data_IF_971957814225
#
_entry.id   IF_971957814225
#
_cell.length_a   1.000
_cell.length_b   1.000
_cell.length_c   1.000
_cell.angle_alpha   90.00
_cell.angle_beta   90.00
_cell.angle_gamma   90.00
#
_symmetry.space_group_name_H-M   'P 1'
#
loop_
_entity.id
_entity.type
_entity.pdbx_description
1 polymer ?
#
# COMPACT_ATOMS: atom_id res chain seq x y z
N UNK A 1 -10.61 -5.03 -26.66
CA UNK A 1 -9.52 -3.88 -26.69
C UNK A 1 -10.03 -2.74 -27.03
N UNK A 2 -10.45 -1.59 -26.13
CA UNK A 2 -10.41 -0.47 -26.56
C UNK A 2 -9.64 0.15 -27.05
N UNK A 3 -9.33 0.91 -28.87
CA UNK A 3 -8.47 1.45 -29.64
C UNK A 3 -9.15 2.81 -29.41
N UNK A 4 -8.63 3.75 -28.59
CA UNK A 4 -8.72 5.34 -28.89
C UNK A 4 -7.19 5.89 -29.28
N UNK A 5 -7.60 6.59 -30.22
CA UNK A 5 -6.23 7.19 -30.82
C UNK A 5 -6.72 8.51 -29.88
N UNK A 6 -6.71 8.86 -28.87
CA UNK A 6 -7.54 10.16 -28.26
C UNK A 6 -7.17 9.67 -26.50
N UNK A 7 -6.47 10.72 -26.37
CA UNK A 7 -6.10 10.18 -24.64
C UNK A 7 -7.48 10.46 -23.66
N UNK A 8 -7.96 9.85 -22.75
CA UNK A 8 -8.49 9.63 -21.94
C UNK A 8 -8.65 9.34 -20.89
N UNK A 9 -8.94 9.72 -19.50
CA UNK A 9 -8.53 9.40 -18.04
C UNK A 9 -10.02 8.85 -17.57
N UNK A 10 -10.23 7.87 -17.56
CA UNK A 10 -11.50 7.19 -16.86
C UNK A 10 -11.36 5.75 -16.25
N UNK A 11 -12.46 5.78 -15.35
CA UNK A 11 -13.00 4.47 -14.73
C UNK A 11 -13.94 4.63 -14.58
N UNK A 12 -13.98 2.71 -14.27
CA UNK A 12 -15.36 2.08 -14.23
C UNK A 12 -15.84 1.59 -12.39
N UNK A 13 -16.96 1.77 -11.99
CA UNK A 13 -17.78 1.21 -11.43
C UNK A 13 -18.56 0.21 -11.55
N UNK A 14 -18.56 -0.50 -10.74
CA UNK A 14 -19.88 -2.17 -10.26
C UNK A 14 -20.19 -2.03 -9.42
N UNK A 15 -21.64 -1.79 -8.50
CA UNK A 15 -21.92 -2.05 -7.38
C UNK A 15 -22.07 -3.80 -6.98
N UNK A 16 -22.16 -3.51 -5.78
CA UNK A 16 -22.39 -5.19 -4.84
C UNK A 16 -23.40 -5.68 -5.51
N UNK A 17 -23.65 -6.61 -5.83
CA UNK A 17 -25.25 -7.42 -6.63
C UNK A 17 -24.95 -7.09 -8.04
N UNK A 18 -24.15 -6.71 -8.90
CA UNK A 18 -24.19 -6.32 -10.66
C UNK A 18 -25.46 -4.94 -10.19
N UNK A 19 -25.80 -4.29 -9.40
CA UNK A 19 -27.15 -3.45 -9.45
C UNK A 19 -27.20 -2.11 -10.23
N UNK A 20 -25.49 -1.57 -10.61
CA UNK A 20 -25.06 -0.19 -11.04
C UNK A 20 -23.70 -0.95 -12.12
N UNK A 21 -23.94 -0.30 -13.00
CA UNK A 21 -22.54 -0.44 -13.58
C UNK A 21 -22.41 1.30 -14.15
N UNK A 22 -20.85 1.57 -14.09
CA UNK A 22 -20.87 3.10 -14.11
C UNK A 22 -19.52 2.87 -15.37
N UNK A 23 -19.35 4.27 -16.09
CA UNK A 23 -18.24 4.64 -16.23
C UNK A 23 -18.55 5.91 -16.62
N UNK A 24 -16.56 6.40 -16.06
CA UNK A 24 -16.46 8.15 -16.40
C UNK A 24 -15.91 8.04 -17.09
N UNK A 25 -15.89 9.07 -18.01
CA UNK A 25 -14.30 9.71 -18.70
C UNK A 25 -14.10 11.20 -18.74
N UNK A 26 -12.83 11.58 -19.00
CA UNK A 26 -11.76 12.96 -18.27
C UNK A 26 -11.43 12.86 -19.69
N UNK A 27 -11.78 14.24 -20.13
CA UNK A 27 -10.43 15.07 -21.76
C UNK A 27 -10.63 16.08 -20.98
N UNK A 28 -9.48 17.33 -21.42
CA UNK A 28 -9.33 18.41 -21.05
C UNK A 28 -10.83 19.29 -21.70
N UNK A 29 -11.76 18.94 -22.35
CA UNK A 29 -12.60 19.51 -23.17
C UNK A 29 -14.20 19.13 -22.15
N UNK A 30 -14.32 17.71 -22.25
CA UNK A 30 -15.34 17.14 -21.62
C UNK A 30 -15.34 16.18 -20.67
N UNK A 31 -16.10 16.05 -19.81
CA UNK A 31 -16.58 15.11 -18.74
C UNK A 31 -18.11 13.94 -19.34
N UNK A 32 -17.65 12.71 -19.17
CA UNK A 32 -18.96 11.92 -19.73
C UNK A 32 -19.26 11.02 -18.80
N UNK A 33 -20.52 10.36 -17.98
CA UNK A 33 -20.60 10.06 -17.27
C UNK A 33 -21.48 9.01 -17.96
N UNK A 34 -21.37 7.34 -17.56
CA UNK A 34 -22.36 6.65 -18.39
C UNK A 34 -22.97 5.66 -17.12
N UNK A 35 -24.00 5.50 -16.64
CA UNK A 35 -24.50 4.75 -15.92
C UNK A 35 -25.61 4.11 -17.02
N UNK A 36 -25.26 2.37 -16.37
CA UNK A 36 -26.29 1.04 -16.78
C UNK A 36 -26.79 0.58 -15.51
N UNK A 37 -28.40 0.04 -15.58
CA UNK A 37 -28.84 -0.32 -14.39
C UNK A 37 -30.51 -0.29 -14.39
N UNK A 38 -30.79 -0.76 -13.36
CA UNK A 38 -32.54 -0.98 -13.21
C UNK A 38 -33.01 0.26 -12.59
N UNK A 39 -34.05 0.94 -12.48
CA UNK A 39 -34.57 1.84 -11.59
C UNK A 39 -35.13 1.60 -10.66
N UNK A 40 -35.48 0.18 -10.73
CA UNK A 40 -36.26 -0.30 -9.21
C UNK A 40 -34.59 -0.91 -8.25
N UNK A 41 -33.38 -1.01 -8.65
CA UNK A 41 -32.38 -1.51 -8.09
C UNK A 41 -31.90 -2.97 -8.13
N UNK A 42 -33.19 -3.55 -9.01
CA UNK A 42 -32.85 -5.23 -9.04
C UNK A 42 -31.18 -5.30 -9.91
N UNK A 43 -30.27 -6.06 -9.04
CA UNK A 43 -29.12 -6.65 -10.18
C UNK A 43 -29.07 -6.94 -11.18
N UNK A 44 -28.63 -7.28 -12.02
CA UNK A 44 -28.11 -8.40 -13.20
C UNK A 44 -27.12 -8.92 -13.37
N UNK A 45 -27.14 -10.30 -13.47
CA UNK A 45 -25.64 -10.67 -13.73
C UNK A 45 -25.04 -9.97 -15.21
N UNK A 46 -23.70 -9.84 -14.86
CA UNK A 46 -23.20 -9.26 -16.37
C UNK A 46 -23.28 -8.15 -16.11
N UNK A 47 -23.98 -7.52 -15.50
CA UNK A 47 -23.74 -5.84 -15.18
C UNK A 47 -23.14 -4.75 -14.58
N UNK A 48 -21.61 -5.06 -15.61
CA UNK A 48 -20.46 -5.09 -15.06
C UNK A 48 -19.80 -3.56 -15.63
N UNK A 49 -19.18 -2.33 -15.23
CA UNK A 49 -19.11 -0.66 -15.61
C UNK A 49 -18.11 -1.42 -16.71
N UNK A 50 -17.26 -1.98 -16.73
CA UNK A 50 -16.45 -2.61 -18.06
C UNK A 50 -16.72 -3.08 -19.34
N UNK A 51 -18.13 -3.51 -18.98
CA UNK A 51 -18.88 -4.49 -20.42
C UNK A 51 -20.36 -3.69 -20.46
N UNK A 52 -20.79 -2.77 -19.48
CA UNK A 52 -21.83 -2.67 -20.09
C UNK A 52 -21.74 -1.13 -20.08
N UNK A 53 -21.02 -0.04 -19.00
CA UNK A 53 -20.90 1.23 -19.12
C UNK A 53 -20.02 2.25 -20.15
N UNK A 54 -18.19 1.59 -20.09
CA UNK A 54 -17.51 1.46 -20.83
C UNK A 54 -17.74 1.69 -22.40
N UNK A 55 -18.32 0.70 -22.82
CA UNK A 55 -18.58 0.82 -24.35
C UNK A 55 -19.11 2.11 -24.99
N UNK A 56 -20.48 2.40 -23.85
CA UNK A 56 -21.08 3.59 -24.40
C UNK A 56 -20.77 4.49 -24.49
N UNK A 57 -19.81 4.88 -23.24
CA UNK A 57 -18.86 6.06 -22.64
C UNK A 57 -18.01 6.52 -24.19
N UNK A 58 -16.93 5.29 -24.60
CA UNK A 58 -15.97 5.40 -25.37
C UNK A 58 -17.06 5.63 -26.97
N UNK A 59 -18.29 5.18 -26.97
CA UNK A 59 -19.03 5.87 -28.46
C UNK A 59 -19.69 6.84 -28.41
N UNK A 60 -20.08 7.55 -26.89
CA UNK A 60 -20.10 8.89 -26.76
C UNK A 60 -19.03 9.94 -26.94
N UNK A 61 -17.58 9.48 -26.42
CA UNK A 61 -16.70 9.78 -26.79
C UNK A 61 -16.16 10.34 -28.46
N UNK A 62 -16.50 9.28 -28.97
CA UNK A 62 -16.18 9.33 -30.52
C UNK A 62 -17.31 10.41 -31.27
N UNK A 63 -18.32 10.52 -30.71
CA UNK A 63 -19.15 11.88 -31.55
C UNK A 63 -18.75 12.90 -30.80
N UNK A 64 -18.34 13.48 -30.22
CA UNK A 64 -17.60 14.50 -29.53
C UNK A 64 -16.02 14.84 -29.96
N UNK A 65 -16.66 16.50 -30.68
CA UNK A 65 -15.74 16.99 -31.06
C UNK A 65 -14.36 17.73 -30.50
N UNK A 66 -13.91 16.59 -30.47
CA UNK A 66 -12.23 16.52 -29.36
C UNK A 66 -11.01 16.44 -30.32
N UNK A 67 -10.04 17.84 -29.92
CA UNK A 67 -9.20 17.74 -30.80
C UNK A 67 -7.61 16.94 -30.52
N UNK A 68 -7.79 16.09 -28.84
CA UNK A 68 -7.31 14.86 -28.78
C UNK A 68 -6.04 15.79 -28.11
N UNK A 69 -6.14 16.86 -27.47
CA UNK A 69 -5.36 17.68 -26.16
C UNK A 69 -5.53 17.01 -25.29
N UNK A 70 -4.41 17.36 -24.25
CA UNK A 70 -3.79 16.60 -23.10
C UNK A 70 -3.40 17.87 -22.52
N UNK A 71 -3.74 17.46 -20.75
CA UNK A 71 -3.16 18.40 -19.94
C UNK A 71 -1.68 18.46 -19.84
N UNK A 72 -1.27 19.41 -19.90
CA UNK A 72 0.72 19.28 -19.30
C UNK A 72 0.47 19.18 -17.84
N UNK A 73 1.59 18.14 -17.20
CA UNK A 73 1.99 18.42 -16.28
C UNK A 73 2.31 19.76 -15.41
N UNK A 74 1.93 20.04 -14.44
CA UNK A 74 2.07 21.46 -14.00
C UNK A 74 3.83 21.36 -13.37
N UNK A 75 4.52 21.45 -14.69
CA UNK A 75 6.21 21.26 -14.06
C UNK A 75 6.48 22.57 -13.32
N UNK A 76 6.19 23.53 -13.54
CA UNK A 76 6.84 24.63 -12.47
C UNK A 76 6.47 24.74 -10.82
N UNK A 77 5.33 23.80 -10.82
CA UNK A 77 4.62 23.55 -9.49
C UNK A 77 5.20 22.30 -8.55
N UNK A 78 6.19 21.92 -9.70
CA UNK A 78 6.63 20.27 -8.72
C UNK A 78 7.93 20.56 -8.99
N UNK A 79 8.88 19.60 -8.31
CA UNK A 79 10.15 19.13 -7.55
C UNK A 79 10.73 17.69 -7.96
N UNK A 80 11.67 17.28 -8.92
CA UNK A 80 11.96 16.29 -8.72
C UNK A 80 12.71 15.44 -7.46
N UNK A 81 12.15 14.73 -6.74
CA UNK A 81 12.98 13.96 -5.91
C UNK A 81 12.88 12.63 -5.91
N UNK A 82 14.28 12.48 -5.12
CA UNK A 82 14.87 10.41 -4.91
C UNK A 82 13.78 10.01 -4.07
N UNK A 83 12.94 9.03 -4.63
CA UNK A 83 12.09 8.36 -3.54
C UNK A 83 12.88 6.63 -3.72
N UNK A 84 12.27 5.97 -2.49
CA UNK A 84 13.09 4.65 -2.40
C UNK A 84 11.79 3.80 -3.43
N UNK A 85 12.12 3.21 -4.11
CA UNK A 85 11.56 2.15 -5.36
C UNK A 85 10.61 1.44 -4.63
N UNK A 86 10.93 1.01 -3.55
CA UNK A 86 9.97 -0.29 -2.39
C UNK A 86 8.94 0.37 -1.54
N UNK A 87 9.10 1.56 -0.98
CA UNK A 87 8.45 1.98 -0.16
C UNK A 87 8.04 3.57 -0.53
N UNK A 88 8.25 3.81 -1.99
CA UNK A 88 7.59 5.62 -1.86
C UNK A 88 8.03 6.72 -1.23
N UNK A 89 8.89 6.24 -0.12
CA UNK A 89 8.79 7.56 0.63
C UNK A 89 10.05 8.16 0.13
N UNK A 90 10.76 9.72 0.67
CA UNK A 90 12.18 9.99 0.63
C UNK A 90 13.05 9.00 0.35
N UNK A 91 13.55 8.99 -0.28
CA UNK A 91 14.93 8.19 -0.42
C UNK A 91 16.35 8.51 0.76
N UNK A 92 16.56 7.56 1.25
CA UNK A 92 17.79 8.10 2.09
C UNK A 92 18.95 7.23 1.97
N UNK A 93 20.50 6.91 2.47
CA UNK A 93 21.58 6.82 2.13
C UNK A 93 21.28 5.44 1.83
N UNK A 94 20.42 4.58 3.01
CA UNK A 94 20.58 3.18 3.31
C UNK A 94 19.52 2.51 2.29
N UNK A 95 18.81 3.36 1.40
CA UNK A 95 17.67 2.42 0.10
C UNK A 95 19.02 2.43 -0.80
N UNK A 96 18.72 0.53 -1.37
CA UNK A 96 19.22 0.47 -1.92
C UNK A 96 18.81 0.41 -3.90
N UNK A 97 17.84 0.70 -4.17
CA UNK A 97 17.14 1.07 -5.44
C UNK A 97 16.71 2.79 -5.15
N UNK A 98 16.01 3.27 -5.47
CA UNK A 98 15.38 4.61 -5.84
C UNK A 98 14.97 4.74 -7.30
N UNK A 99 14.07 5.72 -7.04
CA UNK A 99 13.03 6.32 -8.43
C UNK A 99 13.22 7.98 -8.28
N UNK A 100 12.71 8.76 -9.88
CA UNK A 100 12.04 9.56 -9.70
C UNK A 100 11.03 10.19 -9.61
N UNK A 101 10.64 10.29 -8.15
CA UNK A 101 9.34 11.11 -8.34
C UNK A 101 9.19 12.96 -8.00
N UNK A 102 7.73 13.67 -8.81
CA UNK A 102 7.57 14.82 -8.97
C UNK A 102 6.82 14.98 -7.40
N UNK A 103 7.26 16.13 -7.12
CA UNK A 103 6.49 16.37 -5.53
C UNK A 103 5.80 17.77 -5.53
N UNK A 104 4.87 18.30 -5.18
CA UNK A 104 4.62 19.97 -5.00
C UNK A 104 5.26 20.59 -4.12
N UNK A 105 5.93 21.53 -5.09
CA UNK A 105 6.66 22.36 -4.68
C UNK A 105 6.56 23.17 -2.83
N UNK A 106 4.95 23.41 -2.45
CA UNK A 106 4.41 24.17 -1.70
C UNK A 106 3.64 22.91 -1.12
N UNK A 107 3.89 21.94 -1.10
CA UNK A 107 3.59 20.74 -0.67
C UNK A 107 3.74 20.15 0.88
N UNK A 108 2.91 19.55 1.61
CA UNK A 108 3.68 19.10 2.55
C UNK A 108 4.95 18.35 2.22
N UNK A 109 6.08 18.01 2.65
CA UNK A 109 7.25 17.40 2.07
C UNK A 109 7.09 15.71 2.61
N UNK A 110 7.25 14.90 1.86
CA UNK A 110 7.19 13.58 2.45
C UNK A 110 7.78 13.25 3.60
N UNK A 111 7.66 12.27 4.41
CA UNK A 111 8.63 11.31 5.16
C UNK A 111 9.58 10.86 4.09
N UNK A 112 11.00 10.43 4.80
CA UNK A 112 12.37 10.05 4.23
C UNK A 112 11.53 8.37 4.78
N UNK A 113 12.63 7.65 3.82
CA UNK A 113 12.17 6.22 4.23
C UNK A 113 12.78 5.41 5.48
N UNK A 114 11.76 5.32 6.19
CA UNK A 114 12.36 4.31 7.49
C UNK A 114 12.12 2.86 7.41
N UNK A 115 11.84 1.98 6.13
CA UNK A 115 11.80 1.05 5.82
C UNK A 115 13.09 0.21 5.69
N UNK A 116 14.06 1.07 5.02
CA UNK A 116 15.34 0.62 5.00
C UNK A 116 16.20 1.16 6.36
N UNK A 117 17.06 0.05 6.82
CA UNK A 117 17.87 0.08 7.94
C UNK A 117 19.18 -0.89 7.81
N UNK A 118 19.96 -0.18 8.12
CA UNK A 118 21.36 -1.09 8.41
C UNK A 118 21.87 -2.02 9.38
N UNK A 119 22.55 -2.96 9.41
CA UNK A 119 22.71 -3.91 10.51
C UNK A 119 23.97 -4.57 10.24
N UNK A 120 24.59 -4.70 11.27
CA UNK A 120 25.83 -4.93 11.20
C UNK A 120 25.28 -6.72 11.30
N UNK A 121 25.97 -7.89 10.49
CA UNK A 121 25.52 -9.67 10.08
C UNK A 121 26.41 -10.10 10.10
N UNK A 122 26.33 -11.33 11.30
CA UNK A 122 27.53 -12.23 10.21
C UNK A 122 27.61 -13.05 9.18
N UNK A 123 28.97 -13.48 8.93
CA UNK A 123 28.43 -14.16 7.64
C UNK A 123 27.83 -16.04 7.60
N UNK A 124 27.08 -16.15 8.71
CA UNK A 124 26.66 -16.97 8.28
C UNK A 124 24.53 -16.61 8.11
N UNK A 125 24.53 -15.13 8.06
CA UNK A 125 23.78 -14.39 8.22
C UNK A 125 21.99 -14.43 9.08
N UNK A 126 22.85 -15.29 10.17
CA UNK A 126 21.77 -15.82 11.20
C UNK A 126 21.50 -15.02 12.29
N UNK A 127 22.45 -13.64 12.63
CA UNK A 127 22.65 -12.75 13.80
C UNK A 127 22.81 -11.52 13.23
N UNK A 128 22.15 -10.43 14.13
CA UNK A 128 22.85 -9.19 13.99
C UNK A 128 23.20 -8.71 15.12
N UNK A 129 24.14 -7.60 14.74
CA UNK A 129 25.18 -7.56 16.10
C UNK A 129 24.95 -5.85 16.31
N UNK A 130 25.15 -5.35 17.67
CA UNK A 130 25.24 -3.81 17.60
C UNK A 130 26.56 -3.55 17.76
N UNK A 131 27.16 -2.71 16.97
CA UNK A 131 28.39 -1.76 17.28
C UNK A 131 29.46 -1.94 18.39
N UNK A 132 28.60 -2.14 19.61
CA UNK A 132 29.25 -2.44 20.58
C UNK A 132 29.75 -3.83 21.16
N UNK A 133 29.20 -4.90 20.50
CA UNK A 133 29.43 -6.15 20.11
C UNK A 133 29.85 -6.99 18.97
N UNK A 134 29.84 -6.01 18.13
CA UNK A 134 29.97 -7.11 16.50
C UNK A 134 31.16 -7.54 16.69
N UNK A 135 31.53 -8.62 15.99
CA UNK A 135 32.99 -9.48 15.70
C UNK A 135 33.56 -8.88 14.43
N UNK A 136 34.92 -8.70 14.26
CA UNK A 136 35.80 -8.27 13.45
C UNK A 136 34.58 -8.23 12.10
N UNK A 137 34.55 -9.87 11.72
CA UNK A 137 34.06 -10.36 10.57
C UNK A 137 32.45 -9.97 10.09
N UNK A 138 32.07 -9.16 10.99
CA UNK A 138 30.39 -8.77 10.74
C UNK A 138 30.65 -7.65 9.86
N UNK A 139 30.01 -7.66 8.80
CA UNK A 139 29.70 -6.52 7.89
C UNK A 139 27.90 -6.18 7.37
N UNK A 140 28.17 -4.68 7.48
CA UNK A 140 27.37 -3.51 7.12
C UNK A 140 26.00 -4.17 6.31
N UNK A 141 25.20 -4.45 6.51
CA UNK A 141 24.00 -4.53 5.20
C UNK A 141 23.21 -3.76 5.30
N UNK A 142 22.16 -3.74 4.03
CA UNK A 142 21.00 -3.24 3.95
C UNK A 142 19.87 -4.17 3.98
N UNK A 143 18.76 -3.96 4.84
CA UNK A 143 17.28 -4.77 5.00
C UNK A 143 16.28 -3.69 4.91
N UNK A 144 15.13 -4.14 3.78
CA UNK A 144 14.17 -3.51 3.95
C UNK A 144 13.05 -4.06 4.79
N UNK A 145 12.69 -3.44 5.78
CA UNK A 145 11.96 -4.20 6.46
C UNK A 145 10.58 -3.53 6.73
N UNK A 146 9.53 -4.02 6.35
CA UNK A 146 7.89 -3.43 6.60
C UNK A 146 7.32 -3.67 7.81
N UNK A 147 6.21 -2.85 8.17
CA UNK A 147 5.79 -3.49 9.66
C UNK A 147 5.53 -4.99 10.02
N UNK A 148 5.76 -5.15 11.46
CA UNK A 148 5.26 -6.17 11.91
C UNK A 148 3.99 -7.09 11.60
N UNK A 149 2.92 -5.78 11.44
CA UNK A 149 1.31 -6.41 10.89
C UNK A 149 1.39 -6.55 9.17
N UNK A 150 2.27 -6.04 8.29
CA UNK A 150 2.25 -5.97 6.82
C UNK A 150 3.34 -7.26 6.61
N UNK A 151 4.15 -7.45 7.34
CA UNK A 151 5.11 -8.90 7.29
C UNK A 151 5.08 -9.71 6.79
N UNK A 152 3.84 -10.98 7.26
CA UNK A 152 3.49 -11.63 7.45
C UNK A 152 2.77 -12.29 5.90
N UNK A 153 1.95 -10.59 5.73
CA UNK A 153 1.25 -10.30 4.10
C UNK A 153 2.02 -10.39 3.15
N UNK A 154 3.34 -9.03 3.35
CA UNK A 154 4.45 -8.91 2.53
C UNK A 154 5.40 -10.79 2.12
N UNK A 155 5.93 -10.89 2.90
CA UNK A 155 6.41 -12.12 2.66
C UNK A 155 5.61 -13.15 1.94
N UNK A 156 4.60 -13.62 1.62
CA UNK A 156 3.81 -14.38 1.06
C UNK A 156 3.60 -13.86 -0.47
N UNK A 157 3.66 -12.40 -0.79
CA UNK A 157 4.10 -12.38 -2.35
C UNK A 157 5.16 -11.71 -2.46
N UNK A 158 6.25 -11.93 -1.77
CA UNK A 158 7.75 -11.56 -2.17
C UNK A 158 8.65 -12.43 -1.49
N UNK A 159 8.97 -13.76 -2.10
CA UNK A 159 9.18 -14.69 -2.02
C UNK A 159 11.07 -14.40 -1.95
N UNK A 160 11.52 -13.06 -2.02
CA UNK A 160 12.95 -12.77 -1.86
C UNK A 160 13.26 -11.81 -0.30
N UNK A 161 11.98 -11.19 0.26
CA UNK A 161 11.80 -10.88 1.57
C UNK A 161 13.13 -11.56 2.65
N UNK A 162 13.76 -10.98 3.26
CA UNK A 162 14.27 -11.27 3.94
C UNK A 162 14.03 -10.22 5.54
N UNK A 163 14.00 -11.04 6.43
CA UNK A 163 13.70 -10.26 7.87
C UNK A 163 15.22 -10.02 8.40
N UNK A 164 14.93 -8.79 9.19
CA UNK A 164 16.13 -8.69 10.01
C UNK A 164 16.30 -10.00 11.02
N UNK A 165 17.61 -10.77 11.15
CA UNK A 165 17.83 -11.56 11.66
C UNK A 165 17.96 -10.71 13.06
N UNK A 166 17.63 -12.28 13.87
CA UNK A 166 17.68 -11.45 15.55
C UNK A 166 18.69 -11.52 15.99
N UNK A 167 18.84 -10.23 17.20
CA UNK A 167 19.90 -9.87 18.19
C UNK A 167 20.84 -10.90 18.63
N UNK A 168 21.83 -11.03 18.20
CA UNK A 168 23.28 -11.95 18.88
C UNK A 168 23.11 -12.12 20.33
N UNK A 169 22.83 -13.10 20.91
CA UNK A 169 22.92 -13.51 22.55
C UNK A 169 23.81 -12.87 23.53
N UNK A 170 24.52 -12.51 22.99
CA UNK A 170 26.03 -11.69 23.43
C UNK A 170 25.96 -10.22 23.32
N UNK A 171 24.69 -9.74 22.66
CA UNK A 171 24.80 -8.55 22.68
C UNK A 171 23.03 -8.00 23.10
N UNK A 172 22.29 -8.96 23.26
CA UNK A 172 21.30 -8.74 24.17
C UNK A 172 21.25 -8.11 25.29
N UNK A 173 21.08 -6.87 25.42
CA UNK A 173 21.50 -5.59 26.97
C UNK A 173 19.60 -5.67 26.97
N UNK A 174 19.31 -5.90 28.61
CA UNK A 174 17.88 -5.88 28.68
C UNK A 174 16.85 -5.11 28.78
N UNK A 175 17.25 -3.87 27.67
CA UNK A 175 16.51 -2.67 27.21
C UNK A 175 15.62 -2.42 26.28
N UNK A 176 16.35 -4.17 24.78
CA UNK A 176 15.35 -3.72 24.02
C UNK A 176 13.99 -3.85 24.05
N UNK A 177 13.10 -2.91 23.45
CA UNK A 177 11.82 -3.47 23.07
C UNK A 177 11.93 -3.70 22.31
N UNK A 178 11.49 -5.24 22.17
CA UNK A 178 11.12 -6.14 20.74
C UNK A 178 10.07 -5.47 20.28
N UNK A 179 9.99 -4.99 19.05
CA UNK A 179 8.94 -4.71 18.37
C UNK A 179 8.37 -5.63 17.35
N UNK A 180 8.68 -7.06 18.35
CA UNK A 180 8.20 -8.45 17.25
C UNK A 180 6.93 -8.61 17.20
N UNK A 181 6.26 -8.30 18.61
CA UNK A 181 4.70 -8.48 18.67
C UNK A 181 3.87 -7.06 18.36
N UNK A 182 2.82 -7.41 17.57
CA UNK A 182 1.91 -6.40 17.20
C UNK A 182 0.58 -7.04 17.49
N UNK A 183 -0.24 -6.19 18.25
CA UNK A 183 -1.68 -6.40 18.67
C UNK A 183 -2.36 -6.04 17.53
N UNK A 184 -3.06 -6.91 16.50
CA UNK A 184 -4.15 -6.50 15.36
C UNK A 184 -5.48 -6.09 15.93
N UNK A 185 -6.01 -6.11 16.95
CA UNK A 185 -7.08 -6.21 17.82
C UNK A 185 -7.28 -6.43 18.72
N UNK A 186 -7.58 -5.10 19.51
CA UNK A 186 -8.49 -3.96 19.44
C UNK A 186 -7.11 -3.12 19.02
N UNK A 187 -7.97 -2.27 17.48
CA UNK A 187 -6.66 -1.51 17.46
C UNK A 187 -6.72 -0.40 18.79
N UNK A 188 -5.00 0.35 18.92
CA UNK A 188 -5.00 1.15 19.61
C UNK A 188 -6.41 2.33 20.07
N UNK A 189 -6.65 2.53 20.88
CA UNK A 189 -7.69 3.75 21.41
C UNK A 189 -9.09 3.43 20.95
N UNK A 190 -9.68 2.21 20.28
CA UNK A 190 -10.51 1.42 19.89
C UNK A 190 -11.50 1.46 21.84
N UNK A 191 -12.33 1.62 21.61
CA UNK A 191 -13.29 1.14 22.43
C UNK A 191 -14.68 -0.03 22.47
N UNK A 192 -13.79 -1.14 23.06
CA UNK A 192 -14.45 -2.32 22.94
C UNK A 192 -15.67 -2.56 23.72
N UNK A 193 -16.86 -2.56 23.41
CA UNK A 193 -17.94 -3.14 23.84
C UNK A 193 -18.04 -4.58 24.10
N UNK A 194 -18.11 -4.91 25.54
CA UNK A 194 -18.45 -6.13 26.45
C UNK A 194 -20.04 -6.72 26.65
N UNK A 195 -20.76 -7.32 25.75
CA UNK A 195 -21.98 -7.74 26.36
C UNK A 195 -22.07 -8.39 27.76
N UNK A 196 -23.13 -8.14 28.01
CA UNK A 196 -23.56 -9.12 29.26
C UNK A 196 -24.35 -10.49 28.03
N UNK A 197 -24.16 -11.53 28.48
CA UNK A 197 -24.88 -13.01 28.05
C UNK A 197 -25.93 -13.13 28.75
N UNK A 198 -27.24 -13.99 28.51
CA UNK A 198 -28.68 -14.07 28.77
C UNK A 198 -28.13 -14.51 30.32
N UNK A 199 -27.11 -15.21 30.91
CA UNK A 199 -27.05 -15.60 31.83
C UNK A 199 -25.99 -14.43 33.05
N UNK A 200 -26.38 -13.23 32.63
CA UNK A 200 -25.83 -12.31 33.26
C UNK A 200 -24.14 -12.23 33.82
N UNK A 201 -23.33 -13.06 32.83
CA UNK A 201 -21.86 -13.00 32.52
C UNK A 201 -21.60 -12.25 31.68
N UNK A 202 -20.51 -11.71 31.92
CA UNK A 202 -19.80 -10.53 30.56
C UNK A 202 -19.59 -11.69 29.48
N UNK A 203 -19.89 -11.30 28.03
CA UNK A 203 -18.96 -11.77 27.11
C UNK A 203 -17.71 -11.72 26.74
N UNK A 204 -16.72 -12.24 26.24
CA UNK A 204 -15.28 -12.63 26.01
C UNK A 204 -15.26 -11.68 25.14
N UNK A 205 -14.20 -10.63 25.36
CA UNK A 205 -13.23 -10.21 24.51
C UNK A 205 -12.11 -11.16 23.42
N UNK A 206 -12.42 -10.80 22.16
CA UNK A 206 -11.11 -11.68 21.41
C UNK A 206 -9.91 -10.22 21.19
N UNK A 207 -8.76 -10.81 21.70
CA UNK A 207 -7.86 -10.38 21.29
C UNK A 207 -6.52 -10.90 20.30
N UNK A 208 -5.99 -10.13 19.17
CA UNK A 208 -5.52 -10.86 17.66
C UNK A 208 -3.91 -9.94 17.92
N UNK A 209 -2.48 -11.09 18.30
CA UNK A 209 -1.48 -10.43 18.16
C UNK A 209 -0.63 -11.37 17.14
N UNK A 210 0.32 -10.26 16.56
CA UNK A 210 1.22 -10.99 15.30
C UNK A 210 2.32 -11.27 15.68
N UNK A 211 3.43 -12.20 15.63
CA UNK A 211 4.44 -12.17 16.38
C UNK A 211 5.20 -12.21 14.69
N UNK A 212 6.97 -11.47 14.90
CA UNK A 212 7.52 -11.61 13.59
C UNK A 212 8.27 -12.51 12.99
N UNK A 213 8.74 -13.91 14.33
CA UNK A 213 9.11 -14.99 13.83
C UNK A 213 8.11 -16.03 14.01
N UNK A 214 6.74 -15.73 14.02
CA UNK A 214 5.92 -17.21 13.66
C UNK A 214 6.39 -17.52 12.01
N UNK A 215 7.10 -19.09 12.09
CA UNK A 215 6.57 -19.77 11.25
C UNK A 215 5.40 -20.32 11.55
N UNK A 216 4.55 -20.47 10.63
CA UNK A 216 3.09 -20.89 9.98
C UNK A 216 3.51 -21.94 9.86
#
# INVERSE_FOLDING_TARGET
TFNSSRPIAWKTGTSFGFRDAWAVGVTPKYTIGVWVGNADGEGRPGVIGLHAAAPIMFDALRMLDDDGSWWSPPYDALTPKLVCSESGWLATSSCMSTDTAFIIKEGQTPASCSYHVQAYIDATQQYQYNPTCMPEAAALSNFFIVPTLAETYYKRYNPSYRSLPPLHPDCASAEQSNDDLAIIYPRPGSKIYVPFEWDKKKSRAVFSAVHRSDTA
#
